data_IF_981884036775
#
_entry.id   IF_981884036775
#
_cell.length_a   1.000
_cell.length_b   1.000
_cell.length_c   1.000
_cell.angle_alpha   90.00
_cell.angle_beta   90.00
_cell.angle_gamma   90.00
#
_symmetry.space_group_name_H-M   'P 1'
#
loop_
_entity.id
_entity.type
_entity.pdbx_description
1 polymer ?
#
# COMPACT_ATOMS: atom_id res chain seq x y z
N UNK A 1 13.37 -15.11 65.00
CA UNK A 1 15.02 -15.68 65.24
C UNK A 1 15.45 -17.25 64.96
N UNK A 2 16.17 -17.50 63.76
CA UNK A 2 16.91 -18.32 63.43
C UNK A 2 16.81 -18.19 61.49
N UNK A 3 18.51 -18.04 61.58
CA UNK A 3 18.54 -17.60 60.06
C UNK A 3 19.34 -18.91 59.49
N UNK A 4 18.89 -19.16 58.21
CA UNK A 4 20.01 -19.56 56.88
C UNK A 4 20.40 -21.43 56.79
N UNK A 5 20.34 -21.85 55.67
CA UNK A 5 21.45 -22.27 54.91
C UNK A 5 21.28 -22.42 53.56
N UNK A 6 21.51 -22.52 52.48
CA UNK A 6 22.06 -22.30 50.81
C UNK A 6 22.31 -23.86 50.31
N UNK A 7 21.68 -24.02 49.34
CA UNK A 7 21.88 -24.40 47.63
C UNK A 7 22.41 -25.66 47.58
N UNK A 8 21.63 -26.11 46.40
CA UNK A 8 22.31 -26.55 45.38
C UNK A 8 23.08 -28.85 45.69
N UNK A 9 22.06 -29.14 44.86
CA UNK A 9 22.54 -30.04 43.49
C UNK A 9 22.04 -30.11 42.15
N UNK A 10 22.53 -29.81 41.18
CA UNK A 10 22.04 -30.21 40.07
C UNK A 10 22.58 -31.34 39.66
N UNK A 11 21.80 -31.89 38.66
CA UNK A 11 22.27 -32.92 37.09
C UNK A 11 21.12 -32.88 36.39
N UNK A 12 21.14 -32.47 35.00
CA UNK A 12 20.72 -32.54 34.09
C UNK A 12 20.13 -33.94 32.88
N UNK A 13 19.97 -33.33 31.60
CA UNK A 13 19.39 -34.65 30.51
C UNK A 13 18.28 -35.35 31.03
N UNK A 14 17.33 -35.63 29.75
CA UNK A 14 17.49 -35.14 28.02
C UNK A 14 15.80 -34.87 28.28
N UNK A 15 15.35 -34.16 27.43
CA UNK A 15 14.64 -33.76 26.36
C UNK A 15 13.18 -34.18 26.05
N UNK A 16 11.94 -33.59 26.02
CA UNK A 16 10.72 -33.55 25.55
C UNK A 16 11.55 -32.18 24.52
N UNK A 17 10.81 -32.61 23.13
CA UNK A 17 10.85 -31.13 21.88
C UNK A 17 9.38 -31.17 21.66
N UNK A 18 9.25 -30.27 22.14
CA UNK A 18 7.49 -29.50 21.67
C UNK A 18 8.19 -28.35 21.26
N UNK A 19 7.91 -28.62 20.19
CA UNK A 19 8.18 -27.19 18.61
C UNK A 19 7.04 -26.41 19.30
N UNK A 20 7.95 -25.23 19.87
CA UNK A 20 7.06 -23.86 20.41
C UNK A 20 6.63 -23.22 18.23
N UNK A 21 6.02 -22.84 17.46
CA UNK A 21 5.71 -22.63 16.49
C UNK A 21 6.54 -21.04 17.38
N UNK A 22 7.41 -20.58 16.23
CA UNK A 22 7.67 -19.35 16.26
C UNK A 22 6.90 -18.44 16.20
N UNK A 23 5.85 -17.73 16.72
CA UNK A 23 5.19 -16.29 16.46
C UNK A 23 6.67 -15.50 15.49
N UNK A 24 6.09 -15.62 14.55
CA UNK A 24 6.92 -14.68 13.56
C UNK A 24 6.95 -13.24 14.29
N UNK A 25 8.01 -12.83 14.50
CA UNK A 25 8.60 -11.93 15.17
C UNK A 25 7.50 -10.38 14.51
N UNK A 26 6.69 -10.00 16.03
CA UNK A 26 6.13 -9.05 15.83
C UNK A 26 6.17 -7.35 15.01
N UNK A 27 6.84 -7.57 13.63
CA UNK A 27 7.42 -6.45 12.88
C UNK A 27 6.32 -5.37 13.46
N UNK A 28 6.78 -4.63 14.12
CA UNK A 28 5.81 -3.51 14.06
C UNK A 28 5.15 -2.46 12.98
N UNK A 29 4.34 -2.78 11.74
CA UNK A 29 4.12 -2.36 10.42
C UNK A 29 3.38 -1.18 11.00
N UNK A 30 3.94 0.27 10.83
CA UNK A 30 3.39 1.78 11.14
C UNK A 30 1.75 1.95 10.00
N UNK A 31 1.31 2.51 10.36
CA UNK A 31 0.27 3.21 9.32
C UNK A 31 0.87 3.70 8.12
N UNK A 32 0.15 3.33 7.13
CA UNK A 32 0.34 3.66 5.57
C UNK A 32 -0.63 4.34 5.28
N UNK A 33 -0.41 5.35 3.73
CA UNK A 33 -1.12 5.92 3.32
C UNK A 33 -2.47 5.52 2.72
N UNK A 34 -3.03 4.57 2.36
CA UNK A 34 -3.93 3.76 2.08
C UNK A 34 -5.21 3.11 3.62
N UNK A 35 -4.28 3.32 5.21
CA UNK A 35 -4.81 3.13 5.91
C UNK A 35 -6.20 4.19 6.48
N UNK A 36 -5.56 4.96 5.83
CA UNK A 36 -6.06 6.62 5.85
C UNK A 36 -7.61 6.47 5.20
N UNK A 37 -7.58 5.57 4.16
CA UNK A 37 -8.85 5.36 3.32
C UNK A 37 -9.79 3.64 3.73
N UNK A 38 -8.87 3.52 4.32
CA UNK A 38 -10.07 2.06 4.94
C UNK A 38 -10.38 1.70 6.14
N UNK A 39 -9.81 2.21 7.38
CA UNK A 39 -9.78 2.40 8.91
C UNK A 39 -11.02 3.66 9.02
N UNK A 40 -11.73 3.53 9.99
CA UNK A 40 -12.89 4.34 10.43
C UNK A 40 -11.91 5.69 11.12
N UNK A 41 -12.59 6.71 10.54
CA UNK A 41 -12.25 7.75 11.03
C UNK A 41 -11.89 8.08 12.41
N UNK A 42 -12.49 7.60 12.84
CA UNK A 42 -12.26 7.40 14.98
C UNK A 42 -10.82 6.52 15.46
N UNK A 43 -10.69 5.31 14.59
CA UNK A 43 -10.04 4.64 14.71
C UNK A 43 -8.35 5.49 13.84
N UNK A 44 -8.76 5.85 13.40
CA UNK A 44 -7.01 6.89 12.60
C UNK A 44 -6.87 7.83 13.77
N UNK A 45 -8.29 8.77 14.32
CA UNK A 45 -8.12 9.84 14.88
C UNK A 45 -7.43 9.53 16.26
N UNK A 46 -7.77 8.29 17.21
CA UNK A 46 -7.14 7.65 18.49
C UNK A 46 -5.99 7.00 18.06
N UNK A 47 -5.41 6.48 16.89
CA UNK A 47 -4.41 5.75 16.12
C UNK A 47 -3.18 6.86 16.16
N UNK A 48 -3.31 8.38 15.72
CA UNK A 48 -2.69 9.59 15.50
C UNK A 48 -2.70 10.47 16.19
N UNK A 49 -3.44 10.22 17.70
CA UNK A 49 -3.62 11.02 18.63
C UNK A 49 -4.13 12.20 17.91
N UNK A 50 -4.97 12.82 16.88
CA UNK A 50 -6.13 13.83 16.44
C UNK A 50 -6.85 14.42 17.22
N UNK A 51 -6.99 15.75 17.25
CA UNK A 51 -8.10 17.02 17.26
C UNK A 51 -8.81 17.24 16.05
N UNK A 52 -9.91 17.11 15.95
CA UNK A 52 -10.79 17.51 15.02
C UNK A 52 -11.41 18.53 16.08
N UNK A 53 -12.38 19.49 15.02
CA UNK A 53 -12.90 20.33 14.99
C UNK A 53 -13.95 20.82 13.59
N UNK A 54 -14.53 21.97 13.96
CA UNK A 54 -15.59 22.47 12.75
C UNK A 54 -15.19 24.18 13.02
N UNK A 55 -14.25 24.94 12.28
CA UNK A 55 -14.30 26.55 12.19
C UNK A 55 -14.11 26.53 10.56
N UNK A 56 -14.75 28.45 10.35
CA UNK A 56 -14.12 29.22 9.70
C UNK A 56 -12.51 29.10 9.40
N UNK A 57 -12.92 28.63 8.12
CA UNK A 57 -11.13 28.40 7.94
C UNK A 57 -11.06 29.74 6.37
N UNK A 58 -9.64 30.16 6.32
CA UNK A 58 -9.63 31.19 5.66
C UNK A 58 -9.88 30.84 4.01
N UNK A 59 -9.85 32.32 3.38
CA UNK A 59 -9.90 32.01 1.45
C UNK A 59 -10.72 30.91 1.29
N UNK A 60 -10.43 30.05 0.15
CA UNK A 60 -11.47 28.89 -0.39
C UNK A 60 -11.02 27.41 0.25
N UNK A 61 -10.47 27.59 1.13
CA UNK A 61 -10.09 26.37 2.24
C UNK A 61 -11.12 25.39 2.90
N UNK A 62 -10.81 24.22 2.23
CA UNK A 62 -12.63 23.39 3.08
C UNK A 62 -12.09 22.54 4.14
N UNK A 63 -11.08 22.37 4.26
CA UNK A 63 -10.29 21.39 5.37
C UNK A 63 -8.38 21.64 5.65
N UNK A 64 -8.12 21.46 6.38
CA UNK A 64 -6.57 21.38 7.05
C UNK A 64 -5.85 20.26 8.15
N UNK A 65 -4.95 20.39 7.77
CA UNK A 65 -4.15 19.40 8.99
C UNK A 65 -3.28 20.11 9.32
N UNK A 66 -2.60 20.21 10.50
CA UNK A 66 -1.59 21.07 11.50
C UNK A 66 -1.30 20.15 12.43
N UNK A 67 0.26 19.72 12.10
CA UNK A 67 1.19 18.80 13.34
C UNK A 67 1.94 19.85 13.97
N UNK A 68 1.48 20.07 15.27
CA UNK A 68 2.16 20.65 16.39
C UNK A 68 2.04 20.29 17.62
N UNK A 69 4.02 19.57 18.37
CA UNK A 69 4.06 19.29 19.69
C UNK A 69 3.74 17.10 19.69
N UNK A 70 3.95 16.94 18.51
CA UNK A 70 3.47 15.17 18.20
C UNK A 70 1.62 15.06 18.49
N UNK A 71 0.59 16.79 18.20
CA UNK A 71 -0.75 16.33 18.45
C UNK A 71 -0.84 16.65 16.63
N UNK A 72 -1.76 15.89 15.93
CA UNK A 72 -2.45 16.55 15.00
C UNK A 72 -3.96 17.09 15.18
N UNK A 73 -3.93 18.49 14.39
CA UNK A 73 -4.98 18.95 14.48
C UNK A 73 -5.72 19.49 13.28
N UNK A 74 -6.93 18.38 13.37
CA UNK A 74 -7.54 18.46 11.59
C UNK A 74 -8.89 19.71 12.11
N UNK A 75 -9.14 20.99 10.61
CA UNK A 75 -10.11 21.30 10.71
C UNK A 75 -10.71 21.08 9.32
N UNK A 76 -12.17 21.18 9.70
CA UNK A 76 -13.05 21.57 8.15
C UNK A 76 -14.13 22.43 8.64
N UNK A 77 -14.54 22.92 7.66
CA UNK A 77 -15.62 24.25 7.84
C UNK A 77 -16.81 23.54 7.71
N UNK A 78 -17.55 24.27 8.63
CA UNK A 78 -18.99 23.91 9.13
C UNK A 78 -20.10 23.43 8.13
N UNK A 79 -21.01 22.23 8.32
CA UNK A 79 -21.94 21.82 7.25
C UNK A 79 -21.77 21.37 6.06
N UNK A 80 -20.64 20.76 6.05
CA UNK A 80 -19.83 19.50 5.33
C UNK A 80 -21.16 18.50 4.91
N UNK A 81 -21.57 17.89 3.97
CA UNK A 81 -22.02 16.48 4.46
C UNK A 81 -21.08 15.33 4.62
N UNK A 82 -21.56 14.79 5.36
CA UNK A 82 -20.72 13.47 5.88
C UNK A 82 -19.50 12.85 5.13
N UNK A 83 -20.01 12.67 4.17
CA UNK A 83 -19.41 11.51 2.67
C UNK A 83 -18.29 13.17 2.58
N UNK A 84 -18.71 13.79 2.45
CA UNK A 84 -17.63 14.76 1.81
C UNK A 84 -16.32 15.01 2.99
N UNK A 85 -17.27 15.08 4.39
CA UNK A 85 -16.32 15.66 5.43
C UNK A 85 -14.92 14.48 5.54
N UNK A 86 -15.84 13.09 5.41
CA UNK A 86 -15.03 11.79 5.31
C UNK A 86 -13.99 11.77 4.65
N UNK A 87 -13.98 12.03 3.27
CA UNK A 87 -13.12 12.79 1.93
C UNK A 87 -12.23 13.50 2.40
N UNK A 88 -12.12 14.80 2.94
CA UNK A 88 -11.43 15.29 3.27
C UNK A 88 -10.37 15.00 4.23
N UNK A 89 -10.74 14.60 5.40
CA UNK A 89 -10.23 13.85 6.38
C UNK A 89 -9.00 12.51 6.10
N UNK A 90 -9.94 11.82 5.20
CA UNK A 90 -8.87 10.67 4.37
C UNK A 90 -7.86 11.28 3.60
N UNK A 91 -8.51 12.08 2.94
CA UNK A 91 -6.81 12.30 2.54
C UNK A 91 -5.89 13.42 3.15
N UNK A 92 -6.34 14.40 3.94
CA UNK A 92 -5.55 14.97 5.36
C UNK A 92 -4.60 13.71 5.60
N UNK A 93 -5.25 12.96 6.31
CA UNK A 93 -4.35 11.47 7.01
C UNK A 93 -3.24 10.72 6.11
N UNK A 94 -3.92 10.44 4.82
CA UNK A 94 -3.12 10.17 4.09
C UNK A 94 -1.68 10.35 3.34
N UNK A 95 -1.90 12.05 3.33
CA UNK A 95 -0.48 12.90 2.94
C UNK A 95 -0.01 13.26 4.45
N UNK A 96 -0.30 13.03 5.49
CA UNK A 96 0.43 13.18 6.31
C UNK A 96 1.10 11.64 6.82
N UNK A 97 0.41 10.54 6.84
CA UNK A 97 1.08 9.57 6.91
C UNK A 97 1.77 9.19 5.71
N UNK A 98 1.90 9.71 4.89
CA UNK A 98 2.80 9.26 3.79
C UNK A 98 3.90 9.91 3.60
N UNK A 99 3.92 11.03 4.22
CA UNK A 99 4.92 12.23 3.72
C UNK A 99 5.49 12.85 5.07
N UNK A 100 4.73 13.08 6.32
CA UNK A 100 4.58 14.07 7.47
C UNK A 100 5.02 15.07 7.08
N UNK A 101 4.03 15.56 6.31
CA UNK A 101 3.80 16.74 5.97
C UNK A 101 3.07 17.97 7.69
N UNK A 102 3.80 18.87 8.05
CA UNK A 102 3.67 19.99 9.14
C UNK A 102 1.92 20.39 8.52
N UNK A 103 1.82 20.66 7.83
CA UNK A 103 0.61 21.45 7.21
C UNK A 103 0.00 20.76 5.48
N UNK A 104 -1.32 20.51 5.77
CA UNK A 104 -1.85 19.82 4.66
C UNK A 104 -3.23 21.08 4.63
N UNK A 105 -3.59 21.84 3.42
CA UNK A 105 -4.87 22.56 3.19
C UNK A 105 -5.34 21.82 2.01
N UNK A 106 -6.52 21.91 1.97
CA UNK A 106 -7.54 21.32 0.89
C UNK A 106 -8.33 22.72 0.55
N UNK A 107 -8.34 22.83 -0.78
CA UNK A 107 -9.21 24.11 -1.15
C UNK A 107 -10.81 23.58 -1.53
N UNK A 108 -11.64 24.44 -2.34
CA UNK A 108 -12.59 23.92 -2.61
C UNK A 108 -12.68 23.13 -4.14
N UNK A 109 -11.51 23.05 -4.65
CA UNK A 109 -11.14 22.59 -5.91
C UNK A 109 -10.54 21.28 -5.53
N UNK A 110 -10.57 20.77 -4.79
CA UNK A 110 -9.42 19.98 -3.94
C UNK A 110 -8.54 19.74 -3.75
N UNK A 111 -7.56 20.96 -4.34
CA UNK A 111 -6.61 20.99 -4.59
C UNK A 111 -5.66 21.02 -3.50
N UNK A 112 -4.82 20.38 -3.00
CA UNK A 112 -4.11 20.14 -1.67
C UNK A 112 -2.50 21.41 -1.92
N UNK A 113 -2.50 21.82 -0.82
CA UNK A 113 -1.10 22.08 -0.38
C UNK A 113 -0.77 22.09 0.56
N UNK A 114 0.57 21.97 0.39
CA UNK A 114 1.52 20.93 1.50
C UNK A 114 2.62 21.91 2.12
N UNK A 115 3.21 21.73 3.46
CA UNK A 115 4.33 22.20 4.11
C UNK A 115 4.90 21.54 4.90
N UNK A 116 6.53 21.22 5.30
CA UNK A 116 7.21 20.68 5.99
C UNK A 116 7.22 21.33 7.03
N UNK A 117 7.42 23.00 7.17
CA UNK A 117 7.76 23.32 8.18
C UNK A 117 6.88 24.21 9.09
N UNK A 118 6.44 23.93 10.33
CA UNK A 118 6.48 24.98 11.26
C UNK A 118 7.63 25.16 12.57
N UNK A 119 8.26 25.93 12.28
CA UNK A 119 9.10 26.71 12.97
C UNK A 119 9.69 25.71 13.21
N UNK A 120 10.57 25.36 12.27
CA UNK A 120 12.03 24.52 12.69
C UNK A 120 12.97 25.61 12.42
N UNK A 121 14.20 25.76 13.17
CA UNK A 121 15.69 25.93 12.76
C UNK A 121 16.48 24.71 11.84
N UNK A 122 16.82 25.01 11.26
CA UNK A 122 17.51 24.28 9.81
C UNK A 122 18.31 23.37 10.48
N UNK A 123 17.91 22.12 11.03
CA UNK A 123 18.81 20.40 11.22
C UNK A 123 19.05 20.24 9.97
N UNK A 124 20.43 19.08 9.87
CA UNK A 124 20.62 18.62 8.79
C UNK A 124 19.97 18.45 7.73
N UNK A 125 19.58 18.31 6.83
CA UNK A 125 18.45 17.58 5.46
C UNK A 125 18.94 16.28 5.49
N UNK A 126 19.82 15.40 6.29
CA UNK A 126 19.49 14.15 5.78
C UNK A 126 19.39 12.97 7.15
N UNK A 127 17.87 13.42 7.78
CA UNK A 127 17.61 12.92 8.45
C UNK A 127 16.64 11.86 8.03
N UNK A 128 16.36 10.55 7.92
CA UNK A 128 15.23 9.92 7.53
C UNK A 128 13.76 10.36 8.15
N UNK A 129 13.03 10.26 7.27
CA UNK A 129 11.31 10.88 7.60
C UNK A 129 10.89 9.89 8.86
N UNK A 130 11.59 9.46 9.46
CA UNK A 130 11.13 8.20 10.57
C UNK A 130 10.85 8.41 11.88
N UNK A 131 11.49 9.52 12.26
CA UNK A 131 11.79 10.03 13.65
C UNK A 131 10.52 10.30 14.75
N UNK A 132 9.48 10.52 14.16
CA UNK A 132 8.76 11.32 14.88
C UNK A 132 6.63 10.32 14.54
N UNK A 133 6.61 9.49 13.79
CA UNK A 133 5.63 8.29 13.87
C UNK A 133 5.65 7.51 14.76
N UNK A 134 6.21 7.77 16.19
CA UNK A 134 6.19 6.75 17.34
C UNK A 134 5.49 7.17 17.89
N UNK A 135 3.90 6.19 17.81
CA UNK A 135 3.43 5.21 18.91
C UNK A 135 2.24 4.09 18.37
N UNK A 136 2.67 3.45 16.99
CA UNK A 136 1.46 3.01 16.24
C UNK A 136 1.85 1.79 16.83
N UNK A 137 1.19 0.80 17.60
CA UNK A 137 0.51 -0.50 17.71
C UNK A 137 0.30 -1.17 16.26
N UNK A 138 0.93 -1.85 16.14
CA UNK A 138 0.92 -3.06 15.11
C UNK A 138 -0.35 -2.49 14.25
N UNK A 139 -0.48 -2.17 12.89
CA UNK A 139 -1.79 -1.39 12.07
C UNK A 139 -2.89 -2.54 11.99
N UNK A 140 -2.04 -4.04 11.85
CA UNK A 140 -2.94 -5.59 11.26
C UNK A 140 -4.01 -5.44 13.01
N UNK A 141 -3.65 -4.57 13.70
CA UNK A 141 -5.26 -4.85 14.89
C UNK A 141 -6.01 -3.92 15.04
N UNK A 142 -5.55 -2.97 14.37
CA UNK A 142 -6.73 -1.55 13.66
C UNK A 142 -7.70 -2.08 12.74
N UNK A 143 -7.58 -3.49 11.87
CA UNK A 143 -8.69 -3.52 11.46
C UNK A 143 -9.37 -4.65 11.79
N UNK A 144 -9.31 -5.02 13.55
CA UNK A 144 -10.15 -5.81 14.01
C UNK A 144 -11.91 -5.17 13.68
N UNK A 145 -13.16 -6.40 13.44
CA UNK A 145 -14.23 -6.05 13.25
C UNK A 145 -14.47 -4.89 12.13
N UNK A 146 -12.91 -4.19 11.13
CA UNK A 146 -13.45 -3.56 9.94
C UNK A 146 -13.56 -4.21 8.82
N UNK A 147 -14.78 -3.92 8.13
CA UNK A 147 -14.99 -4.12 7.28
C UNK A 147 -14.06 -5.07 5.87
N UNK A 148 -12.60 -4.30 6.16
CA UNK A 148 -11.39 -4.44 5.35
C UNK A 148 -10.50 -5.33 6.27
N UNK A 149 -10.98 -6.17 7.34
CA UNK A 149 -10.20 -7.38 7.47
C UNK A 149 -9.56 -8.14 7.02
N UNK A 150 -9.40 -9.02 6.69
CA UNK A 150 -8.75 -9.98 6.09
C UNK A 150 -9.79 -11.44 6.07
N UNK A 151 -10.06 -11.37 4.67
CA UNK A 151 -11.46 -12.93 4.48
C UNK A 151 -11.39 -14.00 5.72
N UNK A 152 -9.63 -14.64 5.63
CA UNK A 152 -9.26 -15.46 5.84
C UNK A 152 -8.06 -15.93 6.81
N UNK A 153 -7.98 -14.27 7.52
CA UNK A 153 -6.82 -13.96 8.54
C UNK A 153 -5.35 -13.41 7.54
N UNK A 154 -4.65 -13.44 8.36
CA UNK A 154 -3.21 -13.12 8.07
C UNK A 154 -2.47 -14.34 7.09
N UNK A 155 -1.47 -14.25 6.32
CA UNK A 155 -1.07 -15.17 5.25
C UNK A 155 0.51 -14.38 4.96
N UNK A 156 1.01 -15.42 4.54
CA UNK A 156 2.60 -15.19 4.09
C UNK A 156 2.31 -14.70 2.66
N UNK A 157 3.41 -14.10 2.08
CA UNK A 157 3.27 -13.75 0.74
C UNK A 157 3.02 -14.82 -0.38
N UNK A 158 3.73 -15.84 -0.48
CA UNK A 158 3.19 -16.76 -0.91
C UNK A 158 1.49 -17.82 -1.23
N UNK A 159 1.30 -18.01 -0.01
CA UNK A 159 -0.05 -17.66 0.18
C UNK A 159 -1.01 -16.83 -0.83
N UNK A 160 -0.59 -15.53 -0.53
CA UNK A 160 -1.15 -14.43 -0.86
C UNK A 160 -0.87 -14.34 -2.21
N UNK A 161 -0.02 -14.28 -3.16
CA UNK A 161 0.45 -14.06 -4.46
C UNK A 161 -0.54 -15.64 -5.27
N UNK A 162 -0.83 -16.73 -4.52
CA UNK A 162 -1.52 -17.72 -5.12
C UNK A 162 -2.69 -17.32 -5.06
N UNK A 163 -3.26 -16.68 -3.87
CA UNK A 163 -4.38 -16.22 -3.93
C UNK A 163 -4.88 -15.12 -4.90
N UNK A 164 -4.32 -14.01 -5.24
CA UNK A 164 -4.35 -13.21 -6.46
C UNK A 164 -4.08 -13.84 -7.85
N UNK A 165 -3.39 -14.71 -7.93
CA UNK A 165 -3.22 -15.83 -9.16
C UNK A 165 -4.73 -16.13 -9.24
N UNK A 166 -5.65 -16.78 -8.47
CA UNK A 166 -6.45 -17.55 -8.36
C UNK A 166 -7.57 -16.41 -8.77
N UNK A 167 -7.67 -15.42 -8.64
CA UNK A 167 -8.85 -13.95 -8.83
C UNK A 167 -8.40 -13.80 -10.11
N UNK A 168 -7.19 -13.62 -10.66
CA UNK A 168 -7.61 -14.04 -12.24
C UNK A 168 -7.66 -14.83 -13.25
N UNK A 169 -7.23 -16.12 -12.94
CA UNK A 169 -7.82 -17.22 -13.69
C UNK A 169 -9.23 -17.91 -13.08
N UNK A 170 -9.85 -17.75 -12.01
CA UNK A 170 -10.97 -18.70 -11.53
C UNK A 170 -12.13 -17.64 -11.74
N UNK A 171 -11.96 -16.37 -11.39
CA UNK A 171 -12.96 -14.98 -11.24
C UNK A 171 -12.97 -14.47 -12.81
N UNK A 172 -11.63 -14.33 -13.17
CA UNK A 172 -11.67 -13.20 -14.14
C UNK A 172 -11.46 -14.22 -15.46
N UNK A 173 -11.79 -15.28 -15.33
CA UNK A 173 -11.40 -16.66 -16.93
C UNK A 173 -10.04 -16.35 -17.25
N UNK A 174 -9.08 -15.12 -16.45
CA UNK A 174 -7.84 -15.15 -17.40
C UNK A 174 -6.51 -15.90 -16.97
N UNK A 175 -5.33 -15.41 -17.33
CA UNK A 175 -4.40 -16.23 -17.41
C UNK A 175 -3.07 -14.91 -16.44
N UNK A 176 -2.31 -16.06 -15.93
CA UNK A 176 -1.72 -15.74 -14.38
C UNK A 176 -0.36 -16.72 -14.53
N UNK A 177 0.66 -16.04 -14.91
CA UNK A 177 2.03 -16.41 -15.06
C UNK A 177 3.11 -15.72 -14.25
N UNK A 178 4.28 -16.42 -14.17
CA UNK A 178 5.28 -15.60 -13.97
C UNK A 178 5.96 -15.62 -15.25
N UNK A 179 6.93 -14.34 -15.07
CA UNK A 179 7.25 -14.02 -16.24
C UNK A 179 8.79 -15.12 -16.41
N UNK A 180 9.36 -16.24 -17.63
CA UNK A 180 10.21 -16.63 -17.45
C UNK A 180 11.56 -15.79 -17.61
N UNK A 181 12.82 -16.29 -16.71
CA UNK A 181 13.87 -15.93 -16.53
C UNK A 181 14.52 -15.72 -18.17
N UNK A 182 14.73 -16.48 -18.75
CA UNK A 182 14.80 -16.55 -19.98
C UNK A 182 14.23 -16.27 -21.31
N UNK A 183 13.36 -15.73 -21.02
CA UNK A 183 12.01 -15.08 -21.87
C UNK A 183 12.42 -13.28 -21.66
N UNK A 184 13.36 -13.04 -22.37
CA UNK A 184 13.52 -11.67 -22.78
C UNK A 184 13.82 -10.73 -21.78
N UNK A 185 14.95 -9.70 -22.31
CA UNK A 185 15.05 -8.61 -21.26
C UNK A 185 13.68 -7.71 -21.77
N UNK A 186 12.95 -8.05 -20.76
CA UNK A 186 12.02 -7.14 -20.59
C UNK A 186 12.25 -5.45 -20.30
N UNK A 187 12.06 -4.67 -20.62
CA UNK A 187 12.40 -3.15 -20.79
C UNK A 187 13.01 -2.76 -19.04
N UNK A 188 13.76 -2.04 -18.61
CA UNK A 188 13.98 -1.84 -17.71
C UNK A 188 13.51 -1.09 -17.00
N UNK A 189 12.77 -1.14 -15.56
CA UNK A 189 12.11 -0.61 -14.45
C UNK A 189 10.78 -1.48 -14.47
N UNK A 190 10.05 -2.19 -15.84
CA UNK A 190 8.78 -3.45 -15.21
C UNK A 190 9.10 -4.14 -14.65
N UNK A 191 8.38 -4.27 -13.78
CA UNK A 191 8.04 -5.29 -13.27
C UNK A 191 6.79 -6.56 -13.23
N UNK A 192 5.75 -5.84 -13.92
CA UNK A 192 4.64 -6.80 -14.68
C UNK A 192 4.21 -6.22 -16.02
N UNK A 193 3.30 -7.14 -16.71
CA UNK A 193 2.86 -6.91 -17.85
C UNK A 193 1.49 -7.64 -18.10
N UNK A 194 0.69 -6.44 -18.07
CA UNK A 194 -0.93 -7.11 -18.53
C UNK A 194 -1.77 -6.49 -19.52
N UNK A 195 -2.13 -7.51 -20.13
CA UNK A 195 -3.13 -7.22 -21.35
C UNK A 195 -4.19 -7.86 -21.63
N UNK A 196 -5.52 -7.86 -22.63
CA UNK A 196 -6.63 -8.56 -22.66
C UNK A 196 -6.66 -9.52 -24.06
N UNK A 197 -6.56 -10.87 -23.77
CA UNK A 197 -6.99 -11.60 -24.96
C UNK A 197 -8.35 -11.52 -24.80
N UNK A 198 -8.87 -12.64 -26.25
CA UNK A 198 -10.34 -12.77 -26.26
C UNK A 198 -10.26 -13.91 -27.23
N UNK A 199 -11.64 -15.06 -26.15
CA UNK A 199 -11.63 -15.97 -26.79
C UNK A 199 -12.72 -16.36 -27.94
N UNK A 200 -12.91 -17.47 -28.00
CA UNK A 200 -13.69 -17.75 -29.56
C UNK A 200 -15.16 -16.99 -30.09
N UNK A 201 -15.43 -16.61 -28.42
CA UNK A 201 -16.32 -16.15 -28.63
C UNK A 201 -16.44 -14.42 -28.63
N UNK A 202 -15.40 -13.95 -28.46
CA UNK A 202 -15.41 -12.47 -28.45
C UNK A 202 -15.47 -11.79 -27.00
N UNK A 203 -14.95 -12.58 -25.81
CA UNK A 203 -15.37 -12.17 -24.46
C UNK A 203 -13.77 -12.02 -24.14
N UNK A 204 -13.42 -10.57 -23.40
CA UNK A 204 -12.39 -10.62 -22.90
C UNK A 204 -11.96 -11.32 -21.55
N UNK A 205 -10.50 -11.96 -21.67
CA UNK A 205 -9.67 -12.30 -20.46
C UNK A 205 -8.29 -11.95 -20.34
N UNK A 206 -8.03 -11.39 -18.84
CA UNK A 206 -7.11 -10.71 -18.70
C UNK A 206 -5.79 -11.74 -18.72
N UNK A 207 -4.57 -11.34 -19.31
CA UNK A 207 -3.07 -12.15 -18.95
C UNK A 207 -2.43 -10.93 -18.76
N UNK A 208 -1.67 -11.89 -17.50
CA UNK A 208 -1.10 -11.35 -16.45
C UNK A 208 0.13 -12.05 -16.41
N UNK A 209 0.94 -11.18 -16.39
CA UNK A 209 2.60 -12.04 -16.68
C UNK A 209 3.08 -10.94 -15.12
N UNK A 210 4.19 -11.56 -14.17
CA UNK A 210 4.94 -10.89 -13.06
C UNK A 210 5.89 -11.29 -12.89
N UNK A 211 7.38 -10.65 -13.01
CA UNK A 211 8.14 -10.81 -12.58
C UNK A 211 8.65 -11.87 -11.03
N UNK A 212 9.71 -12.83 -11.14
CA UNK A 212 9.88 -14.07 -9.76
C UNK A 212 11.22 -13.37 -9.22
N UNK A 213 12.17 -12.52 -9.84
CA UNK A 213 13.36 -12.08 -9.45
C UNK A 213 13.88 -11.16 -8.64
N UNK A 214 12.21 -10.67 -8.02
CA UNK A 214 11.83 -9.43 -7.17
C UNK A 214 11.36 -9.98 -6.15
N UNK A 215 11.72 -9.66 -4.78
CA UNK A 215 11.24 -9.48 -3.50
C UNK A 215 9.94 -9.66 -3.59
N UNK A 216 9.32 -10.92 -2.59
CA UNK A 216 7.91 -11.89 -2.51
C UNK A 216 7.12 -10.67 -2.12
N UNK A 217 7.35 -9.69 -1.38
CA UNK A 217 6.67 -8.42 -0.63
C UNK A 217 6.16 -7.87 -2.05
N UNK A 218 7.27 -7.11 -2.75
CA UNK A 218 6.66 -6.20 -4.09
C UNK A 218 5.88 -7.54 -4.89
N UNK A 219 6.44 -8.17 -5.21
CA UNK A 219 5.58 -9.34 -5.97
C UNK A 219 4.40 -9.46 -5.68
N UNK A 220 4.00 -9.85 -4.38
CA UNK A 220 2.64 -9.54 -3.75
C UNK A 220 2.01 -8.64 -3.83
N UNK A 221 2.52 -7.06 -4.08
CA UNK A 221 1.35 -6.05 -4.35
C UNK A 221 1.46 -5.52 -5.38
N UNK A 222 2.50 -6.03 -6.25
CA UNK A 222 2.56 -6.47 -7.96
C UNK A 222 0.99 -6.98 -8.26
N UNK A 223 0.97 -8.27 -7.78
CA UNK A 223 0.01 -9.38 -8.49
C UNK A 223 -1.39 -8.58 -7.88
N UNK A 224 -1.67 -7.69 -6.91
CA UNK A 224 -2.61 -6.91 -6.35
C UNK A 224 -2.89 -5.97 -7.44
N UNK A 225 -1.98 -5.33 -7.68
CA UNK A 225 -2.28 -3.91 -8.68
C UNK A 225 -2.78 -4.31 -10.11
N UNK A 226 -2.15 -5.61 -10.61
CA UNK A 226 -2.33 -6.27 -11.45
C UNK A 226 -3.65 -6.80 -11.51
N UNK A 227 -4.24 -7.48 -10.40
CA UNK A 227 -5.72 -7.86 -10.45
C UNK A 227 -6.47 -6.34 -10.51
N UNK A 228 -6.34 -5.72 -9.76
CA UNK A 228 -7.01 -4.44 -9.86
C UNK A 228 -7.08 -3.45 -10.90
N UNK A 229 -6.32 -3.52 -12.20
CA UNK A 229 -6.29 -3.11 -13.50
C UNK A 229 -6.98 -4.32 -14.46
N UNK A 230 -6.87 -5.62 -14.19
CA UNK A 230 -7.44 -6.43 -14.92
C UNK A 230 -9.09 -5.92 -14.77
N UNK A 231 -9.30 -6.13 -13.45
CA UNK A 231 -11.11 -6.16 -12.78
C UNK A 231 -11.26 -4.38 -13.47
N UNK A 232 -10.56 -3.66 -13.86
CA UNK A 232 -11.04 -1.60 -14.17
C UNK A 232 -10.00 -1.34 -14.78
N UNK A 233 -9.85 -1.77 -15.88
CA UNK A 233 -8.94 -0.80 -17.13
C UNK A 233 -9.17 -0.16 -17.10
N UNK A 234 -10.73 0.58 -17.48
CA UNK A 234 -11.21 2.04 -17.36
C UNK A 234 -10.56 2.60 -16.77
N UNK A 235 -9.44 2.71 -15.24
CA UNK A 235 -9.25 3.51 -14.45
C UNK A 235 -8.09 3.72 -14.35
N UNK A 236 -7.37 2.66 -15.38
CA UNK A 236 -5.80 2.89 -15.48
C UNK A 236 -5.23 4.32 -15.38
N UNK A 237 -5.54 4.95 -15.93
CA UNK A 237 -5.69 6.55 -16.26
C UNK A 237 -4.37 6.80 -17.07
N UNK A 238 -4.00 5.93 -18.09
CA UNK A 238 -2.83 5.51 -18.98
C UNK A 238 -3.64 4.52 -19.89
N UNK A 239 -3.42 5.15 -20.97
CA UNK A 239 -3.63 4.20 -22.49
C UNK A 239 -2.40 2.73 -22.40
N UNK A 240 -3.05 1.69 -23.17
CA UNK A 240 -2.08 0.60 -23.34
C UNK A 240 -1.38 0.61 -24.49
N UNK A 241 -0.13 -0.14 -25.11
CA UNK A 241 0.50 -0.11 -25.74
C UNK A 241 -0.44 -0.18 -27.21
N UNK A 242 0.47 -0.49 -28.25
CA UNK A 242 -0.15 -0.71 -29.58
C UNK A 242 -0.94 -1.91 -29.92
N UNK A 243 -0.40 -2.75 -28.80
CA UNK A 243 -0.64 -4.11 -29.08
C UNK A 243 -1.52 -4.58 -27.80
N UNK A 244 -2.28 -3.73 -27.05
CA UNK A 244 -3.07 -3.72 -25.87
C UNK A 244 -1.97 -4.05 -24.68
N UNK A 245 -0.72 -3.85 -24.20
CA UNK A 245 0.28 -4.08 -23.13
C UNK A 245 -0.33 -2.88 -22.43
N UNK A 246 -0.42 -3.47 -20.86
CA UNK A 246 -0.05 -2.20 -20.05
C UNK A 246 1.32 -2.56 -19.46
N UNK A 247 2.37 -1.79 -19.55
CA UNK A 247 3.37 -2.27 -18.43
C UNK A 247 3.66 -1.77 -16.81
N UNK A 248 3.73 -2.59 -16.17
CA UNK A 248 3.44 -1.78 -14.86
C UNK A 248 5.14 -1.78 -13.96
N UNK A 249 5.52 -0.87 -13.87
CA UNK A 249 6.83 -0.26 -13.09
C UNK A 249 7.08 -1.36 -11.92
N UNK A 250 8.43 -1.10 -11.54
CA UNK A 250 8.42 -1.50 -10.26
C UNK A 250 8.45 -0.53 -8.74
N UNK A 251 8.48 0.54 -9.34
CA UNK A 251 8.49 1.45 -8.59
C UNK A 251 6.97 1.83 -7.96
N UNK A 252 7.15 2.04 -6.33
CA UNK A 252 5.83 2.12 -5.43
C UNK A 252 5.95 3.19 -5.09
N UNK A 253 4.76 3.96 -5.06
CA UNK A 253 3.93 5.06 -4.30
C UNK A 253 2.77 5.37 -3.59
N UNK A 254 2.96 5.96 -2.77
CA UNK A 254 1.80 5.60 -1.45
C UNK A 254 0.72 6.05 -2.00
N UNK A 255 -0.38 5.76 -1.50
CA UNK A 255 -1.83 5.33 -2.45
C UNK A 255 -2.36 6.52 -1.33
N UNK A 256 -2.48 7.68 -2.06
CA UNK A 256 -3.07 9.18 -1.74
C UNK A 256 -4.46 9.18 -2.19
N UNK A 257 -4.87 8.55 -2.65
CA UNK A 257 -6.44 8.66 -3.05
C UNK A 257 -7.32 7.54 -3.41
N UNK A 258 -8.50 6.86 -3.62
CA UNK A 258 -9.45 6.48 -4.16
C UNK A 258 -9.08 6.37 -6.14
N UNK A 259 -9.16 5.12 -6.28
CA UNK A 259 -8.81 4.67 -8.06
C UNK A 259 -8.11 3.13 -7.90
N UNK A 260 -7.73 2.67 -8.54
CA UNK A 260 -6.52 1.90 -8.91
C UNK A 260 -5.43 1.22 -7.75
N UNK A 261 -4.24 2.13 -7.46
CA UNK A 261 -4.00 2.19 -6.28
C UNK A 261 -4.58 1.50 -5.06
N UNK A 262 -5.43 2.31 -4.34
CA UNK A 262 -6.39 1.56 -3.72
C UNK A 262 -7.08 0.77 -3.49
N UNK A 263 -7.79 0.62 -4.94
CA UNK A 263 -8.26 -0.99 -5.03
C UNK A 263 -7.24 -2.29 -5.37
N UNK A 264 -5.82 -2.18 -5.60
CA UNK A 264 -4.79 -3.30 -5.28
C UNK A 264 -4.46 -3.15 -3.94
N UNK A 265 -4.20 -2.13 -3.02
CA UNK A 265 -4.11 -2.58 -1.54
C UNK A 265 -4.78 -3.08 -0.80
N UNK A 266 -6.49 -2.70 -0.90
CA UNK A 266 -7.23 -3.42 -0.86
C UNK A 266 -7.40 -4.65 -0.86
N UNK A 267 -7.15 -5.46 -2.71
CA UNK A 267 -7.47 -6.24 -2.80
C UNK A 267 -5.98 -7.49 -1.95
N UNK A 268 -4.83 -6.93 -1.78
CA UNK A 268 -3.91 -7.41 -0.93
C UNK A 268 -4.24 -7.24 0.20
N UNK A 269 -4.89 -6.63 1.09
CA UNK A 269 -5.46 -6.38 2.25
C UNK A 269 -6.58 -7.60 2.43
N UNK A 270 -7.31 -7.77 1.75
CA UNK A 270 -8.93 -8.85 1.83
C UNK A 270 -7.96 -10.02 1.90
N UNK A 271 -6.81 -10.23 0.89
CA UNK A 271 -6.31 -11.88 0.55
C UNK A 271 -5.53 -12.52 2.04
N UNK A 272 -5.12 -11.44 2.83
CA UNK A 272 -4.52 -11.64 3.97
C UNK A 272 -3.11 -11.43 3.88
N UNK A 273 -2.62 -9.83 3.59
CA UNK A 273 -1.39 -9.54 3.66
C UNK A 273 -1.62 -8.18 4.14
N UNK A 274 -1.02 -7.16 5.03
CA UNK A 274 -0.45 -6.29 4.88
C UNK A 274 -0.02 -5.76 3.58
N UNK A 275 -0.36 -4.91 2.39
CA UNK A 275 0.02 -4.52 1.63
C UNK A 275 0.86 -3.00 2.22
N UNK A 276 2.10 -3.04 1.19
CA UNK A 276 2.92 -1.73 1.02
C UNK A 276 2.63 -0.99 0.44
N UNK A 277 3.21 -0.30 -0.13
CA UNK A 277 2.96 1.12 -1.69
C UNK A 277 1.97 0.18 -2.25
N UNK A 278 0.79 1.03 -3.47
CA UNK A 278 0.46 -0.05 -4.26
C UNK A 278 0.15 1.08 -5.54
N UNK A 279 1.01 2.15 -5.29
CA UNK A 279 0.33 2.99 -6.59
C UNK A 279 1.78 2.94 -7.59
N UNK A 280 1.49 2.04 -8.35
CA UNK A 280 2.86 1.30 -9.53
C UNK A 280 2.02 2.65 -10.54
N UNK A 281 3.02 3.36 -11.05
CA UNK A 281 3.37 3.69 -12.55
C UNK A 281 3.01 2.91 -13.33
N UNK A 282 2.41 2.76 -14.81
CA UNK A 282 2.15 2.29 -15.72
C UNK A 282 3.03 3.44 -16.46
N UNK A 283 3.96 2.58 -17.55
CA UNK A 283 5.04 2.62 -17.88
C UNK A 283 4.82 2.91 -19.72
N UNK A 284 5.23 4.15 -20.08
CA UNK A 284 5.17 3.81 -21.26
C UNK A 284 5.53 2.87 -22.11
N UNK A 285 4.99 2.22 -23.49
CA UNK A 285 5.55 1.48 -24.13
C UNK A 285 6.93 1.83 -24.80
N UNK A 286 7.80 1.20 -24.47
CA UNK A 286 9.44 1.23 -25.04
C UNK A 286 9.23 1.04 -26.77
N UNK A 287 9.07 2.06 -27.31
CA UNK A 287 9.96 2.32 -28.54
C UNK A 287 11.34 1.35 -28.48
N UNK A 288 10.79 0.19 -29.17
CA UNK A 288 12.24 -0.48 -29.76
C UNK A 288 12.57 0.31 -30.51
N UNK A 289 13.25 1.49 -30.33
CA UNK A 289 14.07 1.56 -31.80
C UNK A 289 14.72 0.43 -32.41
N UNK A 290 14.48 0.59 -33.91
CA UNK A 290 14.56 -0.61 -34.92
C UNK A 290 16.12 -0.59 -34.89
N UNK A 291 16.96 -1.10 -33.85
CA UNK A 291 18.43 -1.38 -34.06
C UNK A 291 18.84 -2.34 -34.89
N UNK A 292 18.82 -2.11 -36.51
CA UNK A 292 20.12 -2.71 -37.46
C UNK A 292 19.37 -4.08 -37.28
N UNK A 293 18.80 -4.90 -38.31
CA UNK A 293 19.25 -6.02 -39.26
C UNK A 293 20.61 -5.51 -39.72
N UNK A 294 21.24 -7.18 -39.04
CA UNK A 294 22.47 -6.99 -39.69
C UNK A 294 22.37 -7.51 -41.02
N UNK A 295 22.96 -6.13 -41.73
CA UNK A 295 22.92 -6.23 -43.51
C UNK A 295 23.33 -8.03 -43.62
N UNK A 296 22.94 -8.64 -44.30
CA UNK A 296 23.45 -9.96 -45.02
C UNK A 296 24.76 -9.62 -45.75
N UNK A 297 25.94 -10.67 -45.49
CA UNK A 297 27.11 -10.78 -46.37
C UNK A 297 26.95 -11.99 -47.51
#
# INVERSE_FOLDING_TARGET
>A
MVLNSVRATSVNDHTCAEQHGAEPAASTSPLRAHDAWTLPIEVLRDALDAEFFEDELFDDIQAVLISCDDLLFLATVPGLPEAERSHLLRFLFSEHISHSWAVVTLDSARTAKVSKTLGATEGPEDAPPDAHLRRVTDARRLYEGSQWAPLHGWRDDDEVITALRALITDSLDGTAEDIPEDVYPLPEGVGAAVTIGYDEQGEPHPLVWVRTDIPSGLRADLWGFCVALSASPDKAGAEPDENGVYYVGMERSPVTGPGLPLLAALTVQRVGRRPGDCDFALLDPVVQDAASQPEAA
#
